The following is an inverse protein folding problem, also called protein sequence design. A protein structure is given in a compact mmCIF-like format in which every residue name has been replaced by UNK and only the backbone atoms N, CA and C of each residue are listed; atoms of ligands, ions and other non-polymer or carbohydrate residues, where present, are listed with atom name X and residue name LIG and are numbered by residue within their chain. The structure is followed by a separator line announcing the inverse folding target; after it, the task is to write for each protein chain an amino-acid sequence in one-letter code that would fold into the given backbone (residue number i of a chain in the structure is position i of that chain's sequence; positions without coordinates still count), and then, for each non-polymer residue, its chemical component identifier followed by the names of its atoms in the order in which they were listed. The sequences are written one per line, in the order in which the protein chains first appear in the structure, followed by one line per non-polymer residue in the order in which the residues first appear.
data_IF_172875137940
#
_entry.id   IF_172875137940
#
_cell.length_a   1.000
_cell.length_b   1.000
_cell.length_c   1.000
_cell.angle_alpha   90.00
_cell.angle_beta   90.00
_cell.angle_gamma   90.00
#
_symmetry.space_group_name_H-M   'P 1'
#
loop_
_entity.id
_entity.type
_entity.pdbx_description
1 polymer ?
#
# COMPACT_ATOMS: atom_id res chain seq x y z
N UNK A 1 -0.53 2.85 -10.68
CA UNK A 1 0.56 1.65 -9.48
C UNK A 1 -0.03 1.24 -8.24
N UNK A 2 -0.17 2.62 -7.43
CA UNK A 2 -0.31 2.31 -5.66
C UNK A 2 -1.52 1.43 -5.09
N UNK A 3 -2.78 1.01 -6.01
CA UNK A 3 -3.90 0.70 -5.54
C UNK A 3 -3.89 -0.86 -5.24
N UNK A 4 -3.50 -1.57 -6.00
CA UNK A 4 -2.99 -3.50 -6.00
C UNK A 4 -1.78 -3.67 -4.58
N UNK A 5 -0.94 -2.71 -4.54
CA UNK A 5 0.19 -2.78 -4.11
C UNK A 5 -0.63 -2.41 -2.15
N UNK A 6 -1.36 -1.26 -2.28
CA UNK A 6 -2.22 -0.75 -0.44
C UNK A 6 -3.34 -1.62 -0.44
N UNK A 7 -4.63 -2.11 -1.43
CA UNK A 7 -5.19 -3.11 -0.87
C UNK A 7 -4.88 -4.16 -0.26
N UNK A 8 -4.05 -4.95 -0.73
CA UNK A 8 -3.37 -6.28 -0.32
C UNK A 8 -2.71 -5.96 1.01
N UNK A 9 -2.46 -5.03 1.51
CA UNK A 9 -1.32 -5.00 2.86
C UNK A 9 -2.52 -4.12 3.82
N UNK A 10 -3.09 -3.51 3.22
CA UNK A 10 -4.50 -3.29 4.24
C UNK A 10 -5.08 -4.15 4.71
N UNK A 11 -5.25 -5.39 4.78
CA UNK A 11 -6.54 -6.32 4.93
C UNK A 11 -5.77 -7.34 6.28
N UNK A 12 -4.98 -7.25 6.01
CA UNK A 12 -3.48 -7.92 7.30
C UNK A 12 -2.10 -7.61 7.93
N UNK A 13 -3.01 -5.93 8.14
CA UNK A 13 -2.18 -4.92 8.76
C UNK A 13 -2.30 -5.28 10.37
N UNK A 14 -2.16 -6.41 10.94
CA UNK A 14 -2.67 -5.99 12.41
C UNK A 14 -0.77 -6.52 13.34
N UNK A 15 0.15 -7.55 12.42
CA UNK A 15 1.10 -7.69 12.87
C UNK A 15 2.17 -7.51 11.96
N UNK A 16 2.73 -6.35 11.77
CA UNK A 16 4.11 -6.07 10.84
C UNK A 16 4.55 -4.64 11.18
N UNK A 17 4.63 -4.30 12.68
CA UNK A 17 5.36 -3.18 12.57
C UNK A 17 5.58 -3.23 14.04
N UNK A 18 7.16 -4.02 14.15
CA UNK A 18 8.06 -4.16 14.97
C UNK A 18 8.70 -5.33 14.78
N UNK A 19 10.01 -4.46 14.10
CA UNK A 19 11.25 -5.47 14.01
C UNK A 19 11.01 -6.43 12.57
N UNK A 20 11.73 -6.54 11.34
CA UNK A 20 11.61 -7.94 10.59
C UNK A 20 12.88 -8.73 11.22
N UNK A 21 12.51 -9.91 10.80
CA UNK A 21 13.33 -11.07 11.03
C UNK A 21 12.55 -12.65 11.65
N UNK A 22 13.07 -13.89 11.23
CA UNK A 22 11.89 -15.24 12.00
C UNK A 22 12.97 -16.26 12.29
N UNK A 23 13.94 -17.00 11.79
CA UNK A 23 14.40 -18.21 11.94
C UNK A 23 14.17 -19.61 11.23
N UNK A 24 14.77 -20.14 10.40
CA UNK A 24 15.84 -21.63 10.00
C UNK A 24 15.09 -22.69 9.43
N UNK A 25 15.16 -24.05 8.91
CA UNK A 25 16.62 -24.91 8.35
C UNK A 25 16.24 -25.71 7.82
N UNK A 26 17.53 -26.34 7.22
CA UNK A 26 17.94 -27.93 7.84
C UNK A 26 17.76 -28.86 6.86
N UNK A 27 18.99 -29.82 6.68
CA UNK A 27 20.03 -30.85 6.93
C UNK A 27 18.81 -32.07 5.89
N UNK A 28 19.43 -33.24 5.32
CA UNK A 28 20.89 -33.45 5.07
C UNK A 28 20.91 -34.01 3.75
N UNK A 29 22.30 -34.53 3.54
CA UNK A 29 23.28 -35.58 2.63
C UNK A 29 22.37 -36.36 1.53
N UNK A 30 23.01 -36.02 0.03
CA UNK A 30 22.98 -37.09 -0.99
C UNK A 30 22.04 -38.30 -0.76
N UNK A 31 20.77 -38.12 -1.64
CA UNK A 31 20.38 -39.15 -2.42
C UNK A 31 19.86 -38.45 -3.69
N UNK A 32 19.69 -38.95 -4.57
CA UNK A 32 19.27 -38.33 -5.72
C UNK A 32 17.54 -38.75 -5.65
N UNK A 33 17.03 -38.07 -4.87
CA UNK A 33 15.30 -37.97 -4.71
C UNK A 33 15.37 -36.43 -5.26
N UNK A 34 14.24 -36.13 -5.93
CA UNK A 34 14.35 -35.01 -6.59
C UNK A 34 13.17 -34.02 -4.98
N UNK A 35 14.59 -32.99 -4.64
CA UNK A 35 14.79 -31.96 -3.23
C UNK A 35 13.04 -31.56 -3.80
N UNK A 36 12.20 -31.74 -2.48
CA UNK A 36 10.85 -30.95 -2.66
C UNK A 36 10.82 -29.39 -2.87
N UNK A 37 9.79 -28.88 -4.04
CA UNK A 37 9.76 -27.72 -3.93
C UNK A 37 9.66 -26.68 -3.08
N UNK A 38 10.48 -25.60 -3.48
CA UNK A 38 10.73 -24.40 -3.21
C UNK A 38 9.28 -23.55 -2.14
N UNK A 39 8.20 -23.72 -2.92
CA UNK A 39 6.94 -23.03 -2.94
C UNK A 39 5.94 -24.32 -3.51
N UNK A 40 4.85 -24.67 -3.21
CA UNK A 40 4.14 -25.12 -4.06
C UNK A 40 2.67 -25.00 -3.99
N UNK A 41 1.97 -24.24 -5.22
CA UNK A 41 1.06 -23.42 -5.65
C UNK A 41 -0.95 -24.04 -4.55
N UNK A 42 -0.93 -23.63 -3.47
CA UNK A 42 -2.51 -23.33 -3.19
C UNK A 42 -3.57 -23.24 -3.76
N UNK A 43 -3.64 -24.55 -4.75
CA UNK A 43 -5.25 -24.71 -5.31
C UNK A 43 -6.72 -24.81 -4.69
N UNK A 44 -6.31 -25.09 -3.14
CA UNK A 44 -6.99 -25.52 -2.11
C UNK A 44 -6.80 -25.07 -0.90
N UNK A 45 -8.17 -24.41 0.23
CA UNK A 45 -8.01 -24.10 1.46
C UNK A 45 -8.60 -24.39 2.00
N UNK A 46 -8.53 -25.23 3.20
CA UNK A 46 -9.61 -26.25 3.78
C UNK A 46 -9.42 -25.50 4.95
N UNK A 47 -10.96 -26.23 5.65
CA UNK A 47 -11.63 -25.96 6.80
C UNK A 47 -10.61 -26.11 7.99
N UNK A 48 -9.64 -26.67 8.13
CA UNK A 48 -8.42 -27.13 8.65
C UNK A 48 -7.06 -25.76 8.68
N UNK A 49 -7.10 -25.29 7.87
CA UNK A 49 -6.43 -24.25 7.38
C UNK A 49 -7.49 -23.18 8.19
N UNK A 50 -8.51 -22.45 8.02
CA UNK A 50 -9.23 -21.80 8.38
C UNK A 50 -9.01 -22.03 9.95
N UNK A 51 -9.12 -22.96 10.42
CA UNK A 51 -8.79 -23.76 11.61
C UNK A 51 -8.05 -22.68 12.65
N UNK A 52 -6.54 -23.10 11.97
CA UNK A 52 -5.02 -22.50 12.17
C UNK A 52 -5.35 -21.16 12.24
N UNK A 53 -5.98 -20.43 10.81
CA UNK A 53 -5.40 -19.08 10.85
C UNK A 53 -6.77 -18.03 11.63
N UNK A 54 -7.99 -18.91 12.26
CA UNK A 54 -8.94 -17.82 12.92
C UNK A 54 -8.38 -18.26 14.29
N UNK A 55 -7.45 -19.47 14.71
CA UNK A 55 -7.20 -19.78 16.01
C UNK A 55 -5.87 -18.22 16.35
N UNK A 56 -5.32 -18.45 15.18
CA UNK A 56 -4.06 -17.21 15.62
C UNK A 56 -4.67 -16.21 15.71
N UNK A 57 -5.46 -15.64 14.75
CA UNK A 57 -6.24 -14.30 14.62
C UNK A 57 -7.12 -14.22 15.92
N UNK A 58 -7.71 -14.81 16.47
CA UNK A 58 -8.44 -14.52 17.85
C UNK A 58 -6.99 -14.81 18.68
N UNK A 59 -6.26 -15.04 18.65
CA UNK A 59 -4.84 -14.54 19.68
C UNK A 59 -4.37 -13.33 20.01
N UNK A 60 -4.34 -12.97 18.18
CA UNK A 60 -3.14 -11.57 18.07
C UNK A 60 -4.37 -10.46 17.99
N UNK A 61 -5.91 -10.70 17.65
CA UNK A 61 -6.72 -9.47 17.52
C UNK A 61 -8.22 -10.04 17.46
N UNK A 62 -8.98 -10.03 18.78
CA UNK A 62 -9.65 -10.31 19.14
C UNK A 62 -11.35 -9.90 18.71
N UNK A 63 -11.03 -8.78 18.47
CA UNK A 63 -12.13 -7.65 17.45
C UNK A 63 -11.75 -7.98 16.00
N UNK A 64 -11.21 -8.37 15.35
CA UNK A 64 -10.79 -8.71 13.88
C UNK A 64 -11.55 -9.90 13.66
N UNK A 65 -10.93 -11.19 14.95
CA UNK A 65 -11.94 -12.13 14.96
C UNK A 65 -13.71 -12.25 15.06
N UNK A 66 -13.78 -11.34 16.04
CA UNK A 66 -15.11 -11.35 16.07
C UNK A 66 -15.82 -10.86 14.74
N UNK A 67 -15.34 -9.43 14.38
CA UNK A 67 -15.40 -8.87 13.09
C UNK A 67 -15.84 -9.98 12.11
N UNK A 68 -14.68 -11.02 12.14
CA UNK A 68 -14.89 -12.11 11.30
C UNK A 68 -16.05 -13.49 10.89
N UNK A 69 -16.77 -12.97 12.61
CA UNK A 69 -17.56 -14.11 12.80
C UNK A 69 -19.10 -13.26 12.67
N UNK A 70 -18.93 -12.09 12.94
CA UNK A 70 -20.38 -11.51 12.82
C UNK A 70 -20.58 -10.85 11.40
N UNK A 71 -19.87 -10.33 10.88
CA UNK A 71 -19.52 -9.67 9.67
C UNK A 71 -19.34 -10.25 8.00
N UNK A 72 -20.87 -10.86 7.62
CA UNK A 72 -20.20 -11.24 6.48
C UNK A 72 -20.24 -10.31 5.52
N UNK A 73 -20.05 -9.64 4.71
CA UNK A 73 -19.40 -8.62 4.08
C UNK A 73 -17.81 -8.49 4.46
N UNK A 74 -17.36 -8.03 5.46
CA UNK A 74 -15.82 -8.49 5.82
C UNK A 74 -15.06 -10.04 5.90
N UNK A 75 -15.97 -11.04 5.89
CA UNK A 75 -15.97 -12.41 5.50
C UNK A 75 -15.68 -12.20 4.56
N UNK A 76 -16.71 -11.97 3.14
CA UNK A 76 -16.40 -12.56 2.22
C UNK A 76 -14.86 -11.25 1.67
N UNK A 77 -14.77 -10.13 2.12
CA UNK A 77 -13.86 -9.72 1.61
C UNK A 77 -12.03 -10.53 1.99
N UNK A 78 -12.07 -11.22 3.57
CA UNK A 78 -11.30 -11.96 3.91
C UNK A 78 -10.61 -12.76 3.16
N UNK A 79 -11.71 -13.82 2.32
CA UNK A 79 -11.74 -14.89 2.01
C UNK A 79 -11.70 -14.37 0.33
N UNK A 80 -11.88 -13.41 -0.36
CA UNK A 80 -11.65 -13.24 -1.87
C UNK A 80 -9.80 -12.53 -1.35
N UNK A 81 -9.78 -11.96 -0.62
CA UNK A 81 -8.29 -11.65 -0.31
C UNK A 81 -7.49 -12.80 -0.25
N UNK A 82 -7.82 -13.71 0.31
CA UNK A 82 -6.72 -14.74 0.16
C UNK A 82 -6.61 -15.89 -0.89
N UNK A 83 -8.25 -15.70 -1.88
CA UNK A 83 -8.22 -16.26 -2.80
C UNK A 83 -7.06 -15.40 -4.14
N UNK A 84 -7.37 -13.94 -3.92
CA UNK A 84 -6.28 -13.10 -4.48
C UNK A 84 -4.72 -13.95 -4.72
N UNK A 85 -4.60 -13.32 -3.22
CA UNK A 85 -3.09 -14.21 -2.55
C UNK A 85 -2.55 -15.32 -3.39
N UNK A 86 -3.16 -16.29 -2.99
CA UNK A 86 -2.65 -17.44 -4.03
C UNK A 86 -3.02 -17.88 -5.11
N UNK A 87 -4.16 -16.80 -6.01
CA UNK A 87 -4.13 -16.94 -7.35
C UNK A 87 -3.00 -16.35 -7.76
N UNK A 88 -2.63 -14.81 -7.21
CA UNK A 88 -0.96 -14.03 -7.79
C UNK A 88 0.10 -14.82 -7.64
N UNK A 89 0.10 -15.64 -6.02
CA UNK A 89 1.44 -16.56 -6.22
C UNK A 89 1.52 -17.82 -7.05
N UNK A 90 0.39 -17.99 -7.62
CA UNK A 90 0.35 -19.12 -8.72
C UNK A 90 0.83 -18.82 -9.90
N UNK A 91 0.12 -17.30 -10.14
CA UNK A 91 0.53 -16.53 -11.57
C UNK A 91 2.20 -16.25 -11.36
N UNK A 92 3.09 -16.01 -10.37
CA UNK A 92 4.22 -15.71 -10.65
C UNK A 92 5.25 -17.44 -10.61
N UNK A 93 4.61 -18.32 -10.05
CA UNK A 93 5.15 -19.39 -10.28
C UNK A 93 5.35 -19.97 -11.93
N UNK A 94 4.07 -19.89 -12.72
CA UNK A 94 3.86 -19.95 -14.02
C UNK A 94 4.61 -19.04 -14.92
N UNK A 95 4.78 -17.91 -14.25
CA UNK A 95 5.71 -16.83 -14.93
C UNK A 95 7.07 -16.92 -14.92
N UNK A 96 7.60 -17.79 -14.30
CA UNK A 96 9.33 -18.31 -14.13
C UNK A 96 9.65 -17.91 -12.96
N UNK A 97 8.90 -17.45 -11.90
CA UNK A 97 9.43 -16.52 -10.68
C UNK A 97 10.69 -17.57 -9.81
N UNK A 98 10.10 -19.19 -10.17
CA UNK A 98 11.20 -20.11 -9.48
C UNK A 98 12.16 -20.46 -10.54
N UNK A 99 12.24 -19.96 -11.26
CA UNK A 99 13.71 -19.93 -11.98
C UNK A 99 14.72 -19.07 -12.01
N UNK A 100 14.64 -18.27 -11.31
CA UNK A 100 14.90 -17.04 -10.71
C UNK A 100 16.15 -17.60 -8.99
N UNK A 101 17.39 -17.62 -8.82
CA UNK A 101 17.94 -18.25 -8.25
C UNK A 101 17.96 -17.00 -6.76
N UNK A 102 17.57 -15.45 -6.64
CA UNK A 102 17.18 -15.10 -5.78
C UNK A 102 16.00 -15.01 -5.62
N UNK A 103 14.98 -15.43 -6.23
CA UNK A 103 13.31 -15.60 -5.38
C UNK A 103 13.68 -17.22 -4.87
N UNK A 104 14.17 -18.14 -5.57
CA UNK A 104 14.03 -19.68 -4.81
C UNK A 104 15.18 -19.18 -3.63
N UNK A 105 15.83 -18.30 -3.13
CA UNK A 105 17.07 -17.93 -2.20
C UNK A 105 16.03 -17.48 -1.07
N UNK A 106 15.10 -16.53 -1.76
CA UNK A 106 14.06 -15.32 -0.68
C UNK A 106 13.01 -16.45 -0.04
N UNK A 107 12.55 -17.23 -1.22
CA UNK A 107 11.44 -18.53 -0.66
C UNK A 107 11.96 -19.43 0.03
N UNK A 108 13.37 -19.90 0.43
CA UNK A 108 14.07 -20.86 1.27
C UNK A 108 14.48 -19.80 2.65
N UNK A 109 14.71 -18.60 2.38
CA UNK A 109 14.96 -17.69 3.69
C UNK A 109 13.42 -17.15 4.34
N UNK A 110 12.19 -17.25 3.50
CA UNK A 110 11.14 -17.21 4.06
C UNK A 110 10.72 -18.09 4.68
N UNK A 111 10.71 -19.33 4.30
CA UNK A 111 10.15 -20.77 4.44
C UNK A 111 11.08 -21.12 5.54
N UNK A 112 12.62 -20.46 6.01
CA UNK A 112 13.47 -20.28 7.17
C UNK A 112 12.76 -19.61 8.01
N UNK A 113 12.74 -18.49 7.90
CA UNK A 113 12.16 -17.30 8.34
C UNK A 113 11.10 -17.72 9.43
N UNK A 114 9.70 -18.24 9.38
CA UNK A 114 8.81 -18.09 9.89
C UNK A 114 8.57 -19.26 11.20
N UNK A 115 9.68 -20.60 10.40
CA UNK A 115 9.58 -21.99 11.02
C UNK A 115 10.23 -21.73 12.42
N UNK A 116 11.21 -20.82 13.27
CA UNK A 116 11.58 -19.91 14.87
C UNK A 116 11.56 -19.12 15.12
N UNK A 117 10.65 -18.35 14.40
CA UNK A 117 9.94 -17.85 15.76
C UNK A 117 8.97 -18.20 16.37
N UNK A 118 7.92 -18.98 15.51
CA UNK A 118 7.00 -20.36 15.79
C UNK A 118 7.63 -21.00 17.22
N UNK A 119 9.17 -21.81 16.45
CA UNK A 119 9.29 -22.65 17.78
C UNK A 119 10.42 -22.16 18.90
N UNK A 120 10.66 -20.52 18.72
CA UNK A 120 11.41 -19.96 19.72
C UNK A 120 10.05 -19.49 20.87
N UNK A 121 8.88 -18.75 19.76
CA UNK A 121 7.74 -18.01 20.66
C UNK A 121 7.47 -19.54 21.56
N UNK A 122 6.71 -20.69 21.00
CA UNK A 122 6.68 -21.92 21.75
C UNK A 122 7.32 -22.22 23.05
N UNK A 123 9.01 -22.54 22.85
CA UNK A 123 9.40 -22.17 24.11
C UNK A 123 9.96 -21.06 25.04
N UNK A 124 10.06 -20.37 24.26
CA UNK A 124 9.93 -18.54 25.15
C UNK A 124 8.77 -18.42 26.05
N UNK A 125 7.35 -18.18 25.43
CA UNK A 125 6.52 -17.91 25.96
C UNK A 125 5.96 -18.33 27.40
N UNK A 126 6.50 -19.79 27.91
CA UNK A 126 6.45 -20.29 29.58
C UNK A 126 7.72 -19.25 30.09
N UNK A 127 8.89 -18.59 29.19
CA UNK A 127 9.91 -18.08 30.04
C UNK A 127 9.62 -16.61 30.18
N UNK A 128 8.75 -16.06 29.69
CA UNK A 128 8.63 -14.67 29.22
C UNK A 128 9.73 -13.80 28.58
N UNK A 129 10.84 -14.49 27.60
CA UNK A 129 11.76 -14.10 26.88
C UNK A 129 11.43 -13.09 25.80
N UNK A 130 12.20 -12.25 25.82
CA UNK A 130 12.79 -11.60 24.10
C UNK A 130 13.06 -12.50 23.01
N UNK A 131 12.31 -12.37 21.82
CA UNK A 131 12.98 -13.15 20.52
C UNK A 131 14.43 -12.79 20.27
N UNK A 132 14.60 -14.28 19.67
CA UNK A 132 16.11 -13.97 19.16
C UNK A 132 17.35 -14.42 20.51
N UNK A 133 16.54 -14.58 21.81
CA UNK A 133 17.76 -14.44 22.99
C UNK A 133 18.08 -16.28 23.51
N UNK A 134 17.16 -17.41 22.62
CA UNK A 134 17.54 -18.26 23.29
C UNK A 134 18.80 -18.94 22.58
N UNK A 135 19.19 -18.30 21.67
CA UNK A 135 20.56 -19.01 20.83
C UNK A 135 21.44 -17.72 21.82
N UNK A 136 22.55 -18.66 22.28
CA UNK A 136 23.77 -17.79 23.05
C UNK A 136 24.88 -17.12 22.01
N UNK A 137 25.51 -16.20 21.95
CA UNK A 137 26.27 -16.12 20.81
C UNK A 137 27.65 -16.59 20.63
N UNK A 138 27.94 -17.72 21.97
CA UNK A 138 28.54 -18.84 21.69
C UNK A 138 28.36 -19.91 21.05
N UNK A 139 27.01 -20.15 21.23
CA UNK A 139 26.13 -20.75 19.99
C UNK A 139 26.87 -20.00 18.48
N UNK A 140 26.51 -19.58 18.04
CA UNK A 140 26.20 -18.17 16.52
C UNK A 140 27.49 -18.38 16.18
N UNK A 141 29.09 -18.37 17.69
CA UNK A 141 30.11 -18.35 16.98
C UNK A 141 30.85 -19.70 16.38
N UNK A 142 29.74 -20.81 17.31
CA UNK A 142 30.34 -22.62 17.20
C UNK A 142 30.04 -22.84 16.09
N UNK A 143 28.58 -22.31 15.29
CA UNK A 143 28.37 -22.40 14.16
C UNK A 143 28.81 -21.67 12.82
N UNK A 144 29.56 -21.13 13.09
CA UNK A 144 30.74 -20.31 11.85
C UNK A 144 31.87 -21.41 12.15
N UNK A 145 32.00 -21.82 13.23
CA UNK A 145 33.37 -22.99 12.82
C UNK A 145 33.39 -24.22 12.00
N UNK A 146 32.53 -24.31 11.18
CA UNK A 146 32.56 -24.97 10.04
C UNK A 146 32.10 -24.04 8.80
N UNK A 147 33.18 -24.10 7.96
CA UNK A 147 33.34 -23.02 6.62
C UNK A 147 32.36 -23.01 5.78
N UNK A 148 31.36 -24.15 5.79
CA UNK A 148 30.23 -24.19 4.73
C UNK A 148 29.04 -23.04 5.28
N UNK A 149 28.75 -23.26 6.45
CA UNK A 149 28.41 -21.74 7.18
C UNK A 149 28.68 -20.28 6.84
N UNK A 150 29.97 -20.64 6.64
CA UNK A 150 30.42 -18.58 6.10
C UNK A 150 30.06 -18.87 4.87
N UNK A 151 30.08 -19.91 3.72
CA UNK A 151 29.59 -19.82 2.61
C UNK A 151 28.06 -18.92 2.31
N UNK A 152 27.24 -19.94 3.15
CA UNK A 152 25.73 -20.31 3.48
C UNK A 152 25.17 -18.93 3.77
N UNK A 153 26.14 -17.92 4.33
CA UNK A 153 25.60 -16.87 4.89
C UNK A 153 25.88 -15.50 3.93
N UNK A 154 26.77 -15.73 3.59
CA UNK A 154 27.21 -14.73 1.84
C UNK A 154 25.85 -15.17 1.19
N UNK A 155 25.77 -15.91 0.44
CA UNK A 155 25.04 -16.20 -0.60
C UNK A 155 23.77 -15.52 0.14
N UNK A 156 23.66 -15.84 1.21
CA UNK A 156 22.10 -15.27 1.84
C UNK A 156 22.39 -13.65 2.05
N UNK A 157 23.34 -13.09 2.17
CA UNK A 157 23.34 -11.37 2.48
C UNK A 157 23.66 -10.77 0.76
N UNK A 158 24.07 -11.85 0.18
CA UNK A 158 24.41 -11.23 -1.93
C UNK A 158 22.94 -11.47 -2.13
N UNK A 159 22.18 -12.67 -1.50
CA UNK A 159 20.13 -12.33 -2.02
C UNK A 159 19.96 -11.11 -1.48
N UNK A 160 19.64 -11.00 -0.09
CA UNK A 160 19.48 -9.82 0.37
C UNK A 160 19.67 -8.13 -0.23
N UNK A 161 20.54 -8.00 -0.36
CA UNK A 161 21.57 -7.24 -1.20
C UNK A 161 20.70 -6.88 -2.79
N UNK A 162 20.50 -7.84 -3.40
CA UNK A 162 20.16 -7.81 -4.74
C UNK A 162 18.25 -7.64 -4.54
N UNK A 163 17.77 -8.17 -3.63
CA UNK A 163 16.20 -7.47 -3.31
C UNK A 163 16.39 -6.04 -3.21
N UNK A 164 17.17 -5.78 -1.93
CA UNK A 164 17.46 -4.37 -1.83
C UNK A 164 17.31 -3.28 -3.01
N UNK A 165 18.68 -3.62 -3.92
CA UNK A 165 18.18 -3.32 -5.47
C UNK A 165 17.15 -3.27 -6.43
N UNK A 166 16.93 -4.55 -6.50
CA UNK A 166 15.55 -4.68 -7.13
C UNK A 166 13.74 -3.73 -6.66
N UNK A 167 14.31 -3.48 -5.36
CA UNK A 167 13.14 -3.00 -4.57
C UNK A 167 13.92 -0.74 -4.62
N UNK A 168 14.37 -0.67 -5.41
CA UNK A 168 15.42 0.59 -5.94
C UNK A 168 16.32 1.35 -5.01
N UNK A 169 17.05 0.25 -3.70
CA UNK A 169 17.57 0.77 -3.14
C UNK A 169 19.00 1.12 -4.57
N UNK A 170 20.16 2.02 -4.08
CA UNK A 170 21.36 2.02 -4.84
C UNK A 170 21.84 0.51 -5.05
N UNK A 171 22.75 0.56 -6.35
CA UNK A 171 23.15 -0.18 -6.75
C UNK A 171 24.80 -0.65 -5.88
N UNK A 172 25.20 0.74 -5.55
CA UNK A 172 26.96 0.75 -4.40
C UNK A 172 26.48 0.83 -3.51
N UNK A 173 25.16 0.52 -2.63
CA UNK A 173 25.04 0.48 -1.23
C UNK A 173 25.14 -0.81 -0.89
N UNK A 174 26.29 -1.67 -0.32
CA UNK A 174 27.12 -2.34 -0.18
C UNK A 174 26.43 -2.60 1.72
N UNK A 175 26.37 -3.32 1.92
CA UNK A 175 25.88 -3.50 3.68
C UNK A 175 26.96 -2.86 4.22
N UNK A 176 26.59 -2.34 5.18
CA UNK A 176 28.00 -1.97 6.48
C UNK A 176 28.37 -2.74 7.46
N UNK A 177 28.91 -2.48 8.18
CA UNK A 177 30.26 -3.89 8.59
C UNK A 177 29.04 -4.35 10.24
N UNK A 178 28.19 -3.09 10.53
CA UNK A 178 26.94 -3.50 11.56
C UNK A 178 25.99 -4.00 10.82
N UNK A 179 25.54 -3.79 9.69
CA UNK A 179 24.24 -4.18 8.64
C UNK A 179 24.95 -5.63 8.68
N UNK A 180 26.29 -5.82 8.39
CA UNK A 180 26.80 -7.25 7.89
C UNK A 180 26.82 -8.47 9.23
N UNK A 181 27.11 -7.24 10.07
CA UNK A 181 27.21 -8.44 11.51
C UNK A 181 25.88 -8.57 12.30
N UNK A 182 24.98 -7.61 12.09
CA UNK A 182 23.36 -8.29 12.79
C UNK A 182 22.79 -9.47 11.74
N UNK A 183 23.15 -9.04 10.01
CA UNK A 183 22.69 -10.08 9.34
C UNK A 183 23.22 -11.19 9.48
N UNK A 184 24.81 -11.57 9.68
CA UNK A 184 25.18 -12.49 10.25
C UNK A 184 24.98 -13.71 11.46
N UNK A 185 24.24 -12.86 12.65
CA UNK A 185 24.01 -12.88 13.91
C UNK A 185 22.57 -13.57 13.88
N UNK A 186 21.81 -12.98 13.06
CA UNK A 186 20.47 -13.35 12.84
C UNK A 186 20.27 -14.27 12.28
N UNK A 187 21.39 -14.61 10.99
CA UNK A 187 21.39 -15.76 9.94
C UNK A 187 21.69 -16.95 11.22
N UNK A 188 22.73 -16.86 11.77
CA UNK A 188 23.41 -17.65 12.94
C UNK A 188 22.06 -18.17 13.71
N UNK A 189 21.62 -17.68 14.31
CA UNK A 189 20.76 -17.53 15.43
C UNK A 189 19.18 -18.73 14.16
N UNK A 190 18.69 -17.85 13.05
CA UNK A 190 18.20 -18.63 12.23
C UNK A 190 18.58 -19.87 11.97
N UNK A 191 19.90 -20.53 11.62
CA UNK A 191 20.59 -21.39 11.46
C UNK A 191 20.80 -22.21 12.61
N UNK A 192 20.47 -22.16 13.59
CA UNK A 192 20.13 -23.06 14.44
C UNK A 192 19.06 -23.52 15.18
N UNK A 193 17.76 -22.43 15.37
CA UNK A 193 16.60 -22.93 15.97
C UNK A 193 15.96 -23.58 15.36
N UNK A 194 16.29 -24.43 14.20
CA UNK A 194 15.23 -25.29 13.29
C UNK A 194 16.03 -26.58 13.15
N UNK A 195 17.34 -26.87 13.36
CA UNK A 195 17.83 -27.31 13.89
C UNK A 195 17.71 -28.24 15.00
N UNK A 196 17.25 -27.16 16.14
CA UNK A 196 16.62 -27.56 17.05
C UNK A 196 15.85 -27.74 16.98
N UNK A 197 14.46 -27.18 16.63
CA UNK A 197 12.96 -27.51 16.05
C UNK A 197 13.27 -28.77 15.43
N UNK A 198 13.92 -29.92 14.90
CA UNK A 198 13.90 -30.82 13.94
C UNK A 198 14.11 -31.70 14.99
N UNK A 199 15.17 -31.69 15.88
CA UNK A 199 16.19 -32.58 16.77
C UNK A 199 14.68 -32.44 17.84
N UNK A 200 14.15 -31.35 18.13
CA UNK A 200 12.85 -31.82 19.35
C UNK A 200 11.73 -32.22 18.78
N UNK A 201 11.53 -32.70 17.31
CA UNK A 201 9.74 -32.61 16.42
C UNK A 201 9.50 -33.13 17.24
N UNK A 202 9.68 -35.07 18.16
CA UNK A 202 8.76 -35.43 18.73
C UNK A 202 8.41 -34.95 19.60
N UNK A 203 8.60 -33.81 20.05
CA UNK A 203 8.47 -33.02 21.90
C UNK A 203 7.74 -31.68 21.32
N UNK A 204 7.89 -31.55 20.21
CA UNK A 204 6.37 -30.69 20.00
C UNK A 204 4.73 -30.65 19.92
N UNK A 205 4.17 -30.14 20.15
CA UNK A 205 2.48 -29.68 20.03
C UNK A 205 2.07 -30.42 18.80
N UNK A 206 0.95 -31.43 18.89
CA UNK A 206 0.70 -31.85 17.74
C UNK A 206 -0.07 -31.10 17.03
N UNK A 207 0.36 -31.39 15.24
CA UNK A 207 -0.03 -29.98 13.80
C UNK A 207 1.11 -29.18 14.22
N UNK A 208 2.12 -28.69 15.27
CA UNK A 208 3.31 -27.67 14.81
C UNK A 208 4.01 -27.05 13.64
N UNK A 209 4.03 -28.64 13.43
CA UNK A 209 4.75 -28.09 11.86
C UNK A 209 3.53 -28.05 10.64
N UNK A 210 2.53 -27.91 10.82
CA UNK A 210 1.09 -27.86 10.31
C UNK A 210 1.09 -26.17 10.11
N UNK A 211 0.47 -26.06 11.38
CA UNK A 211 0.42 -24.37 11.51
C UNK A 211 1.49 -23.55 10.96
N UNK A 212 2.72 -23.94 11.21
CA UNK A 212 3.88 -23.59 11.08
C UNK A 212 4.24 -23.13 9.37
N UNK A 213 3.69 -24.28 8.74
CA UNK A 213 3.77 -24.85 7.11
C UNK A 213 2.52 -24.10 6.49
N UNK A 214 1.49 -23.67 7.33
CA UNK A 214 0.46 -22.36 7.14
C UNK A 214 0.99 -21.44 6.74
N UNK A 215 1.59 -20.69 7.88
CA UNK A 215 1.97 -19.51 7.52
C UNK A 215 3.66 -18.97 6.76
N UNK A 216 4.02 -19.92 6.57
CA UNK A 216 5.06 -20.22 5.96
C UNK A 216 5.19 -20.20 4.05
N UNK A 217 3.63 -20.74 4.05
CA UNK A 217 2.81 -20.36 2.74
C UNK A 217 2.29 -19.43 2.52
N UNK A 218 1.65 -18.95 3.45
CA UNK A 218 1.34 -17.23 3.32
C UNK A 218 2.34 -16.05 3.51
N UNK A 219 3.24 -15.75 3.80
CA UNK A 219 4.72 -15.27 3.50
C UNK A 219 5.07 -15.54 2.44
N UNK A 220 5.51 -16.61 1.94
CA UNK A 220 5.89 -17.29 0.62
C UNK A 220 5.08 -17.14 -0.61
N UNK A 221 3.71 -16.89 -0.72
CA UNK A 221 2.73 -16.22 -1.36
C UNK A 221 2.69 -15.05 -1.31
N UNK A 222 2.69 -14.52 -0.42
CA UNK A 222 2.86 -12.72 -0.14
C UNK A 222 4.28 -12.31 -0.86
N UNK A 223 5.39 -12.68 -1.01
CA UNK A 223 6.62 -12.68 -2.16
C UNK A 223 6.26 -12.99 -3.38
N UNK A 224 5.63 -13.99 -3.52
CA UNK A 224 5.37 -14.27 -5.10
C UNK A 224 3.89 -13.27 -5.31
N UNK A 225 2.98 -12.99 -4.80
CA UNK A 225 2.15 -12.21 -5.41
C UNK A 225 2.57 -10.86 -5.71
N UNK A 226 3.40 -10.14 -4.85
CA UNK A 226 4.39 -8.99 -5.14
C UNK A 226 4.73 -9.38 -6.74
N UNK A 227 5.87 -10.10 -6.65
CA UNK A 227 6.33 -10.79 -8.20
C UNK A 227 5.40 -10.70 -9.43
N UNK A 228 4.55 -11.00 -9.04
CA UNK A 228 3.17 -11.23 -10.07
C UNK A 228 2.40 -9.74 -10.42
N UNK A 229 2.33 -8.62 -9.28
CA UNK A 229 2.20 -7.39 -9.23
C UNK A 229 3.08 -6.54 -10.16
N UNK A 230 4.49 -6.89 -9.87
CA UNK A 230 5.74 -6.28 -10.43
C UNK A 230 5.61 -6.51 -12.27
N UNK A 231 5.42 -8.04 -12.35
CA UNK A 231 5.88 -8.08 -14.11
C UNK A 231 4.46 -7.86 -14.40
N UNK A 232 3.29 -7.80 -14.00
CA UNK A 232 2.29 -7.62 -14.99
C UNK A 232 1.49 -6.00 -14.60
N UNK A 233 2.91 -4.82 -14.59
CA UNK A 233 2.66 -3.41 -13.40
C UNK A 233 2.38 -2.86 -15.34
N UNK A 234 3.36 -3.09 -15.88
CA UNK A 234 2.81 -2.46 -17.47
C UNK A 234 1.36 -2.71 -18.13
N UNK A 235 1.21 -4.27 -17.87
CA UNK A 235 -0.62 -4.26 -18.45
C UNK A 235 -1.25 -3.33 -17.73
N UNK A 236 -0.90 -2.43 -16.42
CA UNK A 236 -2.42 -1.77 -15.78
C UNK A 236 -2.04 -0.36 -16.42
N UNK A 237 -0.63 -0.29 -17.28
CA UNK A 237 -0.62 1.51 -16.92
C UNK A 237 -1.56 1.93 -18.31
N UNK A 238 -1.97 3.67 -18.64
CA UNK A 238 -2.32 3.86 -19.40
C UNK A 238 -1.75 4.98 -19.87
N UNK A 239 -2.01 4.61 -21.29
CA UNK A 239 -1.19 5.80 -22.15
C UNK A 239 -2.23 6.87 -22.43
N UNK A 240 -1.50 8.48 -22.27
CA UNK A 240 -1.86 10.02 -22.49
C UNK A 240 -2.73 9.09 -24.26
N UNK A 241 -2.48 8.94 -25.06
CA UNK A 241 -3.36 8.57 -26.20
C UNK A 241 -4.53 7.79 -25.64
N UNK A 242 -4.79 6.72 -25.06
CA UNK A 242 -6.24 6.38 -24.63
C UNK A 242 -6.40 7.18 -23.53
N UNK A 243 -6.42 8.26 -22.77
CA UNK A 243 -6.76 8.85 -22.42
C UNK A 243 -7.62 10.10 -22.86
N UNK A 244 -6.90 10.81 -23.61
CA UNK A 244 -7.27 11.54 -25.06
C UNK A 244 -8.20 11.07 -25.54
N UNK A 245 -8.57 9.15 -26.40
CA UNK A 245 -9.04 8.96 -26.64
C UNK A 245 -10.41 8.32 -26.09
N UNK A 246 -10.49 8.52 -24.30
CA UNK A 246 -11.63 8.51 -23.39
C UNK A 246 -12.09 9.43 -23.71
N UNK A 247 -11.60 10.38 -23.17
CA UNK A 247 -12.14 12.00 -23.12
C UNK A 247 -12.67 12.45 -24.57
N UNK A 248 -12.25 12.23 -25.83
CA UNK A 248 -13.03 12.54 -26.92
C UNK A 248 -14.48 11.99 -27.36
N UNK A 249 -14.75 10.38 -26.45
CA UNK A 249 -15.96 9.64 -26.47
C UNK A 249 -16.80 9.82 -25.32
N UNK A 250 -16.00 10.88 -24.02
CA UNK A 250 -16.97 11.29 -22.83
C UNK A 250 -16.99 12.61 -22.94
N UNK A 251 -17.53 13.34 -23.52
CA UNK A 251 -17.37 15.20 -23.44
C UNK A 251 -17.87 15.55 -22.25
N UNK A 252 -18.16 14.68 -21.19
CA UNK A 252 -18.51 15.12 -19.89
C UNK A 252 -16.59 15.54 -19.21
N UNK A 253 -15.96 14.81 -19.65
CA UNK A 253 -14.68 15.42 -19.13
C UNK A 253 -13.56 16.49 -19.98
N UNK A 254 -14.17 16.37 -21.31
CA UNK A 254 -13.96 17.60 -22.21
C UNK A 254 -13.78 18.85 -21.34
N UNK A 255 -12.37 19.76 -21.09
CA UNK A 255 -12.26 20.80 -20.79
C UNK A 255 -12.94 22.13 -21.67
N UNK A 256 -12.78 21.93 -23.17
CA UNK A 256 -13.05 22.77 -24.03
C UNK A 256 -14.16 23.72 -23.91
N UNK A 257 -15.34 23.12 -23.02
CA UNK A 257 -16.36 24.29 -22.65
C UNK A 257 -15.97 25.25 -21.39
N UNK A 258 -15.11 25.22 -20.09
CA UNK A 258 -15.06 25.60 -19.61
C UNK A 258 -13.69 26.28 -19.70
N UNK A 259 -13.22 25.92 -21.36
CA UNK A 259 -11.84 27.07 -21.17
C UNK A 259 -12.64 27.97 -22.38
N UNK A 260 -13.60 27.90 -22.98
CA UNK A 260 -14.22 29.25 -23.41
C UNK A 260 -14.84 29.94 -23.12
N UNK A 261 -15.96 29.66 -22.01
CA UNK A 261 -16.09 30.09 -20.79
C UNK A 261 -15.16 30.97 -20.28
N UNK A 262 -14.14 30.79 -19.57
CA UNK A 262 -12.80 31.26 -19.12
C UNK A 262 -12.39 32.52 -19.95
N UNK A 263 -12.54 32.13 -21.47
CA UNK A 263 -11.90 32.60 -22.76
C UNK A 263 -12.98 34.07 -22.92
N UNK A 264 -14.06 34.34 -22.88
CA UNK A 264 -15.59 34.87 -22.69
C UNK A 264 -15.03 36.02 -21.38
N UNK A 265 -14.74 35.49 -20.30
CA UNK A 265 -14.54 36.12 -19.14
C UNK A 265 -13.74 36.85 -18.75
N UNK A 266 -12.51 36.14 -19.81
CA UNK A 266 -10.90 37.04 -19.74
C UNK A 266 -11.56 38.48 -20.74
N UNK A 267 -12.00 38.07 -21.73
CA UNK A 267 -12.31 39.04 -22.47
C UNK A 267 -13.39 40.01 -22.08
N UNK A 268 -14.51 40.21 -21.52
CA UNK A 268 -15.12 40.39 -20.34
C UNK A 268 -14.39 41.59 -19.17
N UNK A 269 -13.35 40.83 -19.07
CA UNK A 269 -12.86 41.53 -17.83
C UNK A 269 -11.85 42.50 -18.52
N UNK A 270 -10.64 42.13 -19.24
CA UNK A 270 -10.01 43.17 -20.19
C UNK A 270 -11.01 44.38 -21.03
N UNK A 271 -12.32 44.31 -21.50
CA UNK A 271 -13.27 44.91 -21.90
C UNK A 271 -13.59 46.10 -21.02
N UNK A 272 -12.87 45.98 -19.65
CA UNK A 272 -13.46 47.13 -18.33
C UNK A 272 -14.59 46.94 -17.56
N UNK A 273 -15.46 45.73 -18.00
CA UNK A 273 -16.59 45.08 -16.49
C UNK A 273 -15.80 44.94 -15.22
N UNK A 274 -16.26 45.35 -14.64
CA UNK A 274 -16.22 44.79 -13.06
C UNK A 274 -15.62 43.26 -12.44
N UNK A 275 -13.99 43.74 -12.33
CA UNK A 275 -13.25 41.99 -11.88
C UNK A 275 -13.74 41.42 -11.04
N UNK A 276 -14.37 42.65 -9.77
CA UNK A 276 -14.95 41.86 -8.47
C UNK A 276 -16.02 41.01 -8.50
N UNK A 277 -17.25 41.81 -9.67
CA UNK A 277 -17.94 41.31 -10.21
C UNK A 277 -18.51 39.87 -10.58
N UNK A 278 -17.69 39.97 -11.64
CA UNK A 278 -17.24 38.81 -12.49
C UNK A 278 -16.70 37.74 -11.75
N UNK A 279 -15.94 37.64 -10.84
CA UNK A 279 -15.42 36.53 -9.47
C UNK A 279 -16.74 36.62 -8.93
N UNK A 280 -17.20 37.57 -8.10
CA UNK A 280 -18.60 37.14 -7.49
C UNK A 280 -19.73 36.47 -7.78
N UNK A 281 -20.18 36.29 -9.67
CA UNK A 281 -20.99 35.75 -10.41
C UNK A 281 -20.36 34.87 -10.72
N UNK A 282 -19.18 34.27 -11.44
CA UNK A 282 -18.97 33.16 -12.66
C UNK A 282 -17.76 32.12 -11.40
N UNK A 283 -17.17 32.73 -10.52
CA UNK A 283 -16.04 31.91 -10.15
C UNK A 283 -16.26 30.74 -9.30
N UNK A 284 -15.90 29.67 -9.48
CA UNK A 284 -16.13 27.90 -9.10
C UNK A 284 -15.12 27.99 -7.99
N UNK A 285 -14.52 28.94 -7.27
CA UNK A 285 -13.28 28.91 -6.28
C UNK A 285 -14.53 29.29 -5.44
N UNK A 286 -14.11 28.39 -4.27
CA UNK A 286 -14.76 28.05 -2.73
C UNK A 286 -14.42 29.66 -1.71
N UNK A 287 -12.74 29.90 -2.13
CA UNK A 287 -11.99 30.64 -1.41
C UNK A 287 -12.54 32.15 -1.61
N UNK A 288 -13.52 32.50 -2.70
CA UNK A 288 -14.25 33.28 -3.26
C UNK A 288 -15.36 33.81 -1.60
N UNK A 289 -15.48 33.12 -1.38
CA UNK A 289 -17.07 33.00 -0.20
C UNK A 289 -16.14 33.00 1.22
N UNK A 290 -16.97 33.82 2.34
CA UNK A 290 -16.12 33.78 3.39
C UNK A 290 -17.27 32.36 4.24
N UNK A 291 -17.30 32.39 5.13
CA UNK A 291 -18.09 31.61 6.31
C UNK A 291 -19.54 32.16 6.22
N UNK A 292 -19.10 34.02 6.50
CA UNK A 292 -20.39 34.00 6.68
C UNK A 292 -20.88 34.30 5.26
N UNK A 293 -20.41 34.48 4.27
CA UNK A 293 -21.10 34.25 3.17
C UNK A 293 -20.89 35.22 2.20
N UNK A 294 -20.13 36.31 2.76
CA UNK A 294 -19.36 36.92 2.21
C UNK A 294 -18.57 37.35 0.84
N UNK A 295 -18.71 37.38 -0.48
CA UNK A 295 -17.98 37.44 -1.22
C UNK A 295 -16.91 38.58 -1.26
N UNK A 296 -15.76 38.09 -2.09
CA UNK A 296 -14.06 39.20 -1.78
C UNK A 296 -14.32 39.58 -3.30
N UNK A 297 -14.99 39.46 -4.33
CA UNK A 297 -14.52 39.68 -5.54
C UNK A 297 -13.45 38.83 -6.25
N UNK A 298 -13.34 37.57 -5.82
CA UNK A 298 -11.85 36.93 -6.03
C UNK A 298 -10.57 37.19 -5.45
N UNK A 299 -10.13 38.08 -4.59
CA UNK A 299 -9.68 38.79 -3.68
C UNK A 299 -9.08 38.02 -2.81
N UNK A 300 -7.69 37.74 -3.12
CA UNK A 300 -6.37 37.01 -1.94
C UNK A 300 -5.58 38.25 -1.80
N UNK A 301 -5.38 39.01 -0.69
CA UNK A 301 -4.42 39.30 -0.03
C UNK A 301 -3.58 39.16 1.03
N UNK A 302 -2.04 40.20 0.57
CA UNK A 302 -0.58 39.80 1.30
C UNK A 302 -0.37 38.19 1.13
N UNK A 303 -0.68 37.94 -0.26
CA UNK A 303 0.22 36.34 -0.65
C UNK A 303 1.23 36.16 -0.44
N UNK A 304 1.86 35.21 0.40
CA UNK A 304 3.15 35.06 0.21
C UNK A 304 3.63 34.18 -0.89
N UNK A 305 4.77 34.68 -1.54
CA UNK A 305 5.42 34.06 -2.39
C UNK A 305 5.43 32.55 -1.94
N UNK A 306 5.53 31.31 -3.34
CA UNK A 306 5.55 30.15 -2.79
C UNK A 306 4.00 29.47 -2.06
N UNK A 307 2.91 30.29 -2.04
CA UNK A 307 1.79 29.98 -1.39
C UNK A 307 0.60 29.53 -2.43
N UNK A 308 0.97 30.05 -3.95
CA UNK A 308 -0.35 29.91 -4.68
C UNK A 308 0.50 28.70 -5.77
N UNK A 309 -0.39 27.57 -6.60
CA UNK A 309 0.43 27.11 -7.71
C UNK A 309 1.09 27.70 -8.78
N UNK A 310 2.41 27.08 -9.24
CA UNK A 310 3.73 27.78 -9.54
C UNK A 310 3.41 28.13 -11.02
N UNK A 311 2.65 27.78 -11.55
CA UNK A 311 1.66 28.30 -12.71
C UNK A 311 1.27 29.69 -12.56
N UNK A 312 0.58 29.29 -11.87
CA UNK A 312 -0.92 30.96 -11.09
C UNK A 312 0.42 32.21 -10.33
N UNK A 313 1.06 31.56 -10.17
CA UNK A 313 2.17 32.72 -8.92
C UNK A 313 2.96 33.40 -10.46
N UNK A 314 3.86 32.71 -11.15
CA UNK A 314 4.24 32.98 -12.12
C UNK A 314 3.54 34.01 -12.85
N UNK A 315 2.36 33.82 -13.44
CA UNK A 315 1.24 34.58 -14.59
C UNK A 315 0.87 35.93 -13.78
N UNK A 316 0.68 35.79 -12.50
CA UNK A 316 0.28 37.08 -11.46
C UNK A 316 1.53 37.49 -11.59
N UNK A 317 2.35 37.38 -10.87
CA UNK A 317 3.88 37.95 -10.26
C UNK A 317 4.52 38.35 -12.02
N UNK A 318 4.02 38.32 -13.26
CA UNK A 318 4.31 38.95 -14.00
C UNK A 318 3.53 40.46 -14.55
N UNK A 319 2.86 40.64 -14.18
CA UNK A 319 1.30 41.60 -14.06
C UNK A 319 2.47 42.82 -13.46
N UNK A 320 1.95 43.74 -14.08
CA UNK A 320 1.54 45.19 -13.62
C UNK A 320 0.68 45.59 -11.77
N UNK A 321 0.69 46.14 -11.29
CA UNK A 321 -0.10 46.40 -10.40
C UNK A 321 -1.64 47.53 -10.82
N UNK A 322 -2.80 46.82 -10.75
CA UNK A 322 -3.76 46.96 -11.65
C UNK A 322 -4.14 46.49 -12.74
N UNK A 323 -3.74 45.53 -13.32
CA UNK A 323 -3.23 45.26 -14.49
C UNK A 323 -4.16 43.90 -14.62
N UNK A 324 -4.84 43.11 -15.56
CA UNK A 324 -5.40 41.58 -15.98
C UNK A 324 -4.19 41.03 -16.94
N UNK A 325 -3.95 39.46 -16.36
CA UNK A 325 -3.24 39.15 -17.97
C UNK A 325 -3.98 38.69 -18.83
N UNK A 326 -3.18 38.90 -19.93
CA UNK A 326 -3.68 38.88 -21.27
C UNK A 326 -3.92 37.69 -21.62
N UNK A 327 -3.98 36.32 -21.00
CA UNK A 327 -4.17 34.98 -21.54
C UNK A 327 -4.72 34.43 -20.13
N UNK A 328 -5.29 33.48 -20.44
CA UNK A 328 -5.90 32.25 -19.40
C UNK A 328 -4.63 31.56 -18.54
N UNK A 329 -4.63 31.34 -17.44
CA UNK A 329 -3.82 30.17 -16.43
C UNK A 329 -4.18 29.18 -16.11
N UNK A 330 -3.84 27.82 -16.60
CA UNK A 330 -4.40 26.52 -16.87
C UNK A 330 -3.17 26.04 -15.44
N UNK A 331 -4.20 25.50 -14.37
CA UNK A 331 -3.61 24.45 -13.90
C UNK A 331 -4.17 23.23 -13.40
N UNK A 332 -4.02 22.31 -11.97
CA UNK A 332 -4.74 21.25 -11.80
C UNK A 332 -5.92 21.40 -11.29
N UNK A 333 -6.51 22.68 -11.11
CA UNK A 333 -7.92 23.35 -10.77
C UNK A 333 -8.95 23.55 -12.07
N UNK A 334 -7.94 23.89 -13.25
CA UNK A 334 -8.39 24.75 -14.17
C UNK A 334 -7.89 25.88 -14.84
N UNK A 335 -9.27 26.85 -15.40
CA UNK A 335 -8.48 28.15 -15.78
C UNK A 335 -8.77 28.78 -15.01
N UNK A 336 -7.67 30.10 -15.01
CA UNK A 336 -7.99 31.00 -14.10
C UNK A 336 -7.78 32.66 -15.11
N UNK A 337 -8.73 33.29 -15.02
CA UNK A 337 -8.84 34.56 -15.26
C UNK A 337 -7.95 35.25 -14.21
N UNK A 338 -6.81 35.99 -14.67
CA UNK A 338 -5.87 36.75 -13.16
C UNK A 338 -5.95 38.23 -13.45
N UNK A 339 -6.00 39.19 -12.15
CA UNK A 339 -5.53 40.47 -12.02
C UNK A 339 -4.75 40.62 -10.68
N UNK A 340 -3.49 41.06 -10.89
CA UNK A 340 -2.65 41.36 -10.11
C UNK A 340 -3.41 42.90 -8.94
N UNK A 341 -3.51 42.90 -8.15
CA UNK A 341 -3.93 44.60 -7.83
C UNK A 341 -2.68 45.02 -6.90
N UNK A 342 -2.09 44.31 -5.98
CA UNK A 342 -0.71 44.59 -5.62
C UNK A 342 0.52 43.78 -5.52
N UNK A 343 2.01 44.34 -5.61
CA UNK A 343 2.78 43.62 -4.95
C UNK A 343 3.41 44.78 -3.66
N UNK A 344 3.43 44.36 -2.99
CA UNK A 344 3.77 44.07 -1.27
C UNK A 344 5.16 44.07 -0.82
N UNK A 345 6.05 44.94 -0.91
CA UNK A 345 7.73 44.55 -0.68
C UNK A 345 7.86 44.27 0.80
N UNK A 346 6.73 43.29 1.59
CA UNK A 346 7.35 42.66 2.75
C UNK A 346 6.18 41.61 2.92
N UNK A 347 6.25 40.70 3.78
CA UNK A 347 5.20 40.05 4.66
C UNK A 347 5.68 39.45 6.29
N UNK A 348 5.82 40.06 7.05
CA UNK A 348 6.41 38.93 8.17
C UNK A 348 7.65 39.95 9.02
N UNK A 349 7.67 40.05 10.22
CA UNK A 349 9.04 40.29 11.45
C UNK A 349 9.84 39.42 11.06
N UNK A 350 10.27 38.08 10.83
CA UNK A 350 10.67 36.84 11.46
C UNK A 350 11.16 36.41 10.06
N UNK A 351 11.70 36.53 9.27
CA UNK A 351 12.22 36.06 8.42
C UNK A 351 12.95 36.85 7.26
N UNK A 352 13.60 36.30 6.07
CA UNK A 352 14.24 36.97 4.86
C UNK A 352 13.19 37.54 4.45
N UNK A 353 13.03 38.62 3.86
CA UNK A 353 12.01 39.39 3.40
C UNK A 353 11.59 39.01 1.83
N UNK A 354 10.89 38.30 1.94
CA UNK A 354 9.82 37.75 1.03
C UNK A 354 8.82 38.39 0.29
N UNK A 355 8.64 38.88 -0.89
CA UNK A 355 7.59 39.40 -1.81
C UNK A 355 6.44 38.82 -1.15
N UNK A 356 5.09 39.47 -1.07
CA UNK A 356 3.73 39.46 -0.92
C UNK A 356 3.32 40.31 -2.05
N UNK A 357 1.74 39.57 -2.38
CA UNK A 357 0.78 40.23 -3.66
C UNK A 357 -0.47 40.16 -3.06
N UNK A 358 -1.02 41.53 -3.64
CA UNK A 358 -2.83 41.35 -3.25
C UNK A 358 -3.17 40.76 -4.71
N UNK A 359 -3.95 39.67 -5.32
CA UNK A 359 -4.03 39.05 -6.34
C UNK A 359 -5.73 39.07 -6.68
N UNK A 360 -6.36 39.21 -7.37
CA UNK A 360 -8.05 38.66 -7.77
C UNK A 360 -7.85 37.75 -9.13
N UNK A 361 -8.48 36.39 -8.61
CA UNK A 361 -8.81 35.81 -9.88
C UNK A 361 -10.48 34.95 -10.09
N UNK A 362 -10.78 34.64 -11.18
CA UNK A 362 -12.15 33.78 -11.81
C UNK A 362 -11.16 32.36 -11.52
N UNK A 363 -11.79 31.60 -10.93
CA UNK A 363 -11.32 30.32 -11.30
C UNK A 363 -12.64 29.33 -12.33
N UNK A 364 -12.26 29.06 -12.99
CA UNK A 364 -13.45 28.44 -13.93
C UNK A 364 -13.26 26.74 -13.60
N UNK A 365 -13.38 25.81 -12.81
CA UNK A 365 -13.28 24.72 -12.49
C UNK A 365 -13.41 23.78 -13.57
N UNK A 366 -12.32 22.62 -13.85
CA UNK A 366 -12.54 21.62 -14.42
C UNK A 366 -12.29 20.16 -13.66
N UNK A 367 -12.49 20.71 -12.68
CA UNK A 367 -12.46 19.18 -11.55
C UNK A 367 -12.98 18.16 -11.93
N UNK A 368 -13.29 16.88 -11.56
CA UNK A 368 -13.81 16.14 -11.81
C UNK A 368 -13.79 15.55 -10.13
N UNK A 369 -15.04 15.11 -9.79
CA UNK A 369 -15.31 14.82 -8.26
C UNK A 369 -15.59 13.24 -8.56
N UNK A 370 -14.94 12.55 -7.85
CA UNK A 370 -15.53 10.45 -7.91
C UNK A 370 -16.33 10.20 -6.89
N UNK A 371 -17.25 9.78 -8.07
CA UNK A 371 -18.65 9.04 -7.57
C UNK A 371 -18.57 7.87 -6.34
N UNK A 372 -17.08 7.43 -6.58
CA UNK A 372 -16.68 6.16 -5.14
C UNK A 372 -16.23 6.80 -3.96
N UNK A 373 -15.93 8.36 -4.18
CA UNK A 373 -15.17 9.26 -3.20
C UNK A 373 -16.20 10.66 -3.14
N UNK A 374 -17.40 10.80 -2.85
CA UNK A 374 -18.31 11.93 -2.58
C UNK A 374 -18.15 12.95 -1.63
N UNK A 375 -17.37 12.99 -0.35
CA UNK A 375 -16.68 13.59 0.05
C UNK A 375 -14.85 13.75 -0.08
N UNK A 376 -14.08 13.32 -1.07
CA UNK A 376 -13.06 13.69 -1.60
C UNK A 376 -12.71 14.90 -2.65
N UNK A 377 -11.41 15.56 -2.87
CA UNK A 377 -11.48 16.43 -3.63
C UNK A 377 -11.42 16.30 -5.04
N UNK A 378 -11.45 17.24 -5.68
CA UNK A 378 -11.87 17.40 -7.31
C UNK A 378 -10.31 17.09 -7.49
N UNK A 379 -10.28 16.37 -8.38
CA UNK A 379 -8.86 16.03 -9.26
C UNK A 379 -9.06 16.43 -10.96
N UNK A 380 -8.01 16.63 -11.49
CA UNK A 380 -8.03 17.29 -13.45
C UNK A 380 -8.66 16.34 -13.69
N UNK A 381 -9.34 16.20 -14.89
CA UNK A 381 -10.36 14.99 -15.73
C UNK A 381 -9.11 14.34 -16.42
N UNK A 382 -7.92 14.55 -16.80
CA UNK A 382 -6.88 13.56 -17.67
C UNK A 382 -6.34 12.27 -16.45
N UNK A 383 -6.38 13.32 -14.98
CA UNK A 383 -5.80 12.09 -14.17
C UNK A 383 -6.80 11.08 -13.91
N UNK A 384 -8.48 11.53 -13.14
CA UNK A 384 -9.17 10.74 -13.23
C UNK A 384 -9.90 9.94 -13.79
N UNK A 385 -9.77 10.07 -15.32
CA UNK A 385 -9.80 9.12 -16.78
C UNK A 385 -8.68 8.02 -16.82
N UNK A 386 -7.80 8.70 -16.40
CA UNK A 386 -6.24 7.79 -16.17
C UNK A 386 -6.42 6.82 -15.58
N UNK A 387 -7.08 6.94 -13.95
CA UNK A 387 -6.79 6.46 -12.75
C UNK A 387 -8.02 5.65 -12.98
N UNK A 388 -9.83 5.91 -13.73
CA UNK A 388 -10.55 4.93 -13.89
C UNK A 388 -10.31 3.98 -15.10
N UNK A 389 -9.34 4.36 -16.24
CA UNK A 389 -8.84 3.11 -16.85
C UNK A 389 -7.36 2.63 -16.11
N UNK A 390 -7.00 2.85 -15.07
CA UNK A 390 -6.10 2.19 -14.80
C UNK A 390 -6.65 0.95 -13.97
N UNK A 391 -7.87 1.35 -12.81
CA UNK A 391 -8.51 0.26 -12.14
C UNK A 391 -9.62 -0.46 -12.85
N UNK A 392 -9.79 -0.40 -14.19
CA UNK A 392 -10.56 -1.05 -15.38
C UNK A 392 -9.80 -2.31 -15.47
N UNK A 393 -8.59 -1.59 -16.04
CA UNK A 393 -7.15 -2.84 -16.66
C UNK A 393 -7.27 -3.95 -15.35
N UNK A 394 -7.15 -3.15 -13.88
CA UNK A 394 -6.41 -3.74 -13.48
C UNK A 394 -7.49 -5.48 -12.54
N UNK A 395 -8.91 -4.12 -12.63
CA UNK A 395 -9.75 -5.91 -12.57
C UNK A 395 -10.47 -6.82 -13.86
N UNK A 396 -9.64 -6.07 -14.78
CA UNK A 396 -9.50 -7.15 -15.92
C UNK A 396 -8.15 -8.45 -16.10
N UNK A 397 -7.06 -7.82 -15.50
CA UNK A 397 -6.11 -8.63 -14.91
C UNK A 397 -6.19 -9.29 -13.91
N UNK A 398 -6.75 -8.69 -12.77
CA UNK A 398 -7.13 -9.91 -11.81
C UNK A 398 -8.25 -10.76 -11.89
N UNK A 399 -9.59 -10.55 -12.79
CA UNK A 399 -10.57 -11.53 -13.14
C UNK A 399 -9.51 -12.39 -14.11
N UNK A 400 -8.60 -12.61 -15.35
CA UNK A 400 -8.20 -13.12 -15.96
C UNK A 400 -7.08 -14.37 -14.61
N UNK A 401 -6.36 -13.67 -13.83
CA UNK A 401 -4.98 -14.17 -12.94
C UNK A 401 -6.62 -15.34 -12.47
N UNK A 402 -7.63 -14.72 -11.53
CA UNK A 402 -8.01 -15.80 -10.92
C UNK A 402 -8.63 -16.98 -11.82
N UNK A 403 -9.31 -16.49 -13.05
CA UNK A 403 -9.57 -17.89 -13.61
C UNK A 403 -8.34 -18.53 -14.20
N UNK A 404 -7.69 -17.91 -14.42
CA UNK A 404 -6.23 -19.26 -15.13
C UNK A 404 -5.71 -19.97 -13.57
N UNK A 405 -5.77 -19.41 -12.42
CA UNK A 405 -5.02 -19.88 -11.35
C UNK A 405 -6.08 -19.76 -10.24
N UNK A 406 -7.04 -20.85 -10.53
CA UNK A 406 -8.32 -21.21 -9.60
C UNK A 406 -7.72 -21.41 -8.03
N UNK A 407 -8.23 -21.38 -7.07
CA UNK A 407 -8.27 -21.80 -5.86
C UNK A 407 -9.49 -21.76 -5.14
N UNK A 408 -9.93 -23.16 -4.88
CA UNK A 408 -10.81 -23.49 -3.99
C UNK A 408 -10.97 -22.88 -2.25
N UNK A 409 -11.82 -22.15 -2.35
CA UNK A 409 -11.82 -22.10 -0.72
C UNK A 409 -12.74 -22.31 0.20
N UNK A 410 -12.25 -23.48 1.15
CA UNK A 410 -13.65 -23.89 1.79
C UNK A 410 -14.17 -22.94 3.01
N UNK A 411 -15.48 -23.25 2.93
CA UNK A 411 -16.34 -22.45 4.31
C UNK A 411 -15.73 -21.77 5.75
N UNK A 412 -15.26 -20.56 5.70
CA UNK A 412 -14.81 -20.39 7.37
C UNK A 412 -15.98 -20.84 8.44
N UNK A 413 -15.32 -21.98 9.21
CA UNK A 413 -16.01 -22.42 10.16
C UNK A 413 -16.63 -21.58 11.54
N UNK A 414 -18.02 -21.32 11.21
CA UNK A 414 -18.52 -19.85 11.99
C UNK A 414 -19.30 -21.49 13.44
N UNK A 415 -18.49 -20.59 14.11
CA UNK A 415 -18.59 -21.29 15.84
C UNK A 415 -20.48 -20.62 15.56
N UNK A 416 -20.87 -22.39 16.85
CA UNK A 416 -21.98 -22.62 17.08
C UNK A 416 -22.46 -21.43 17.76
N UNK A 417 -23.32 -20.49 17.60
CA UNK A 417 -24.30 -19.32 17.91
C UNK A 417 -24.32 -19.62 19.71
N UNK A 418 -23.61 -18.83 20.28
CA UNK A 418 -23.50 -18.84 22.46
C UNK A 418 -24.98 -19.33 22.69
N UNK A 419 -25.50 -20.01 23.58
CA UNK A 419 -27.09 -20.50 23.66
C UNK A 419 -27.44 -18.76 24.37
N UNK A 420 -28.23 -18.30 23.86
CA UNK A 420 -29.02 -17.06 24.37
C UNK A 420 -29.37 -16.66 25.75
N UNK A 421 -28.31 -16.05 26.41
CA UNK A 421 -28.49 -15.97 27.67
C UNK A 421 -29.87 -15.95 28.20
N UNK A 422 -30.22 -16.80 29.21
CA UNK A 422 -32.20 -16.91 29.67
C UNK A 422 -31.99 -15.25 30.23
N UNK A 423 -33.32 -15.22 29.96
CA UNK A 423 -34.14 -13.15 30.11
C UNK A 423 -33.80 -13.65 31.67
N UNK A 424 -33.17 -12.72 32.18
CA UNK A 424 -33.20 -12.43 34.04
C UNK A 424 -34.82 -12.55 34.21
N UNK A 425 -35.61 -13.86 34.78
CA UNK A 425 -36.51 -13.97 35.27
C UNK A 425 -37.65 -12.97 35.68
N UNK A 426 -38.54 -12.61 34.95
CA UNK A 426 -40.06 -11.89 35.73
C UNK A 426 -40.02 -12.76 36.95
N UNK A 427 -39.41 -11.82 38.40
CA UNK A 427 -40.33 -12.18 39.40
C UNK A 427 -41.92 -11.87 39.41
N UNK A 428 -42.34 -13.26 39.90
CA UNK A 428 -43.59 -12.66 40.12
C UNK A 428 -43.79 -11.87 41.46
N UNK A 429 -44.62 -10.94 41.13
CA UNK A 429 -45.20 -10.31 42.49
C UNK A 429 -45.83 -11.05 43.53
N UNK A 430 -45.38 -11.13 44.56
CA UNK A 430 -45.71 -12.23 45.42
C UNK A 430 -47.02 -11.09 46.50
N UNK A 431 -48.45 -11.62 46.66
CA UNK A 431 -49.36 -11.63 47.69
C UNK A 431 -50.23 -12.50 46.94
#
# INVERSE_FOLDING_TARGET
MGRIAGHFLMAITAITLLFGGSSGQGSATNSAAAKAPVYECVTRFETEDWQLLTADLKAASPDSFKKLNSDPEFRSNQVESLRELFAYACQAVKDGALNDPVNIGELESIRNEVVAIEFEELINKPLKKELLTSVSNVRVESFYKEPENEARFEDFLKIKLELRRRNGGAESMKATDEERSLARTMFAKFSLLVADSKLRATKLEPGFFTRVGLKVKLQQAQFLAKIAAEKNAAAVMVSDDEVSDYIRKHPEFGTEKKKAEAEALLARAIAGEDFAKLADEFSDDSGNVAEDGTKSGGLYRDVPEGRMLSAFEKAALALRPGTISPQLTETDFGYHVIKLEKKSGRAGSDGPDKLAYDVRHILISTGVKDPADPDGREVPPRQFVRTKLENEKEEVLKSKILRENPVVMADIPVPPAAPAKPRPGTRKPGN
#
